data_IF_890086019005
#
_entry.id   IF_890086019005
#
_cell.length_a   1.000
_cell.length_b   1.000
_cell.length_c   1.000
_cell.angle_alpha   90.00
_cell.angle_beta   90.00
_cell.angle_gamma   90.00
#
_symmetry.space_group_name_H-M   'P 1'
#
loop_
_entity.id
_entity.type
_entity.pdbx_description
1 polymer ?
#
# COMPACT_ATOMS: atom_id res chain seq x y z
N UNK A 1 -10.78 -5.46 -29.48
CA UNK A 1 -9.74 -3.96 -29.92
C UNK A 1 -8.37 -4.08 -29.34
N UNK A 2 -7.42 -4.72 -29.57
CA UNK A 2 -5.95 -4.25 -28.14
C UNK A 2 -5.81 -3.56 -28.36
N UNK A 3 -5.13 -2.52 -27.26
CA UNK A 3 -4.96 -1.63 -27.35
C UNK A 3 -4.21 -0.88 -25.93
N UNK A 4 -2.90 -0.77 -25.43
CA UNK A 4 -2.03 -0.41 -24.24
C UNK A 4 -2.53 -0.72 -22.85
N UNK A 5 -2.72 -2.26 -22.10
CA UNK A 5 -2.59 -1.75 -20.86
C UNK A 5 -1.70 -2.34 -19.82
N UNK A 6 -0.55 -3.00 -21.12
CA UNK A 6 0.79 -3.37 -20.42
C UNK A 6 1.32 -1.92 -19.26
N UNK A 7 1.65 -1.38 -20.65
CA UNK A 7 2.57 0.03 -19.56
C UNK A 7 2.12 0.11 -18.55
N UNK A 8 1.27 0.79 -17.89
CA UNK A 8 0.74 1.53 -16.80
C UNK A 8 0.96 0.45 -15.63
N UNK A 9 0.71 -1.28 -15.59
CA UNK A 9 0.93 -1.87 -14.33
C UNK A 9 1.97 -2.24 -13.97
N UNK A 10 3.41 -1.78 -14.95
CA UNK A 10 5.05 -2.19 -14.14
C UNK A 10 4.99 -0.67 -14.02
N UNK A 11 4.43 0.07 -14.48
CA UNK A 11 4.60 1.89 -13.52
C UNK A 11 3.96 1.71 -12.12
N UNK A 12 3.27 1.43 -12.09
CA UNK A 12 2.38 1.50 -11.15
C UNK A 12 3.01 0.52 -9.93
N UNK A 13 3.56 -1.01 -10.45
CA UNK A 13 4.26 -1.55 -9.45
C UNK A 13 5.68 -1.23 -9.18
N UNK A 14 6.67 -1.01 -10.11
CA UNK A 14 7.53 0.20 -9.85
C UNK A 14 7.52 1.46 -9.27
N UNK A 15 6.34 2.52 -8.80
CA UNK A 15 6.23 2.73 -8.10
C UNK A 15 5.87 2.64 -6.61
N UNK A 16 5.30 1.30 -6.50
CA UNK A 16 5.07 1.01 -5.41
C UNK A 16 6.62 0.58 -4.45
N UNK A 17 7.27 0.41 -5.14
CA UNK A 17 8.69 -0.43 -4.60
C UNK A 17 9.29 1.39 -4.63
N UNK A 18 9.74 1.90 -5.64
CA UNK A 18 10.57 3.30 -5.80
C UNK A 18 10.51 4.30 -4.72
N UNK A 19 9.28 4.55 -4.79
CA UNK A 19 8.83 6.08 -4.06
C UNK A 19 8.55 5.43 -2.53
N UNK A 20 8.54 4.71 -1.37
CA UNK A 20 8.32 4.23 -0.33
C UNK A 20 10.15 3.67 -0.40
N UNK A 21 10.64 3.10 -1.35
CA UNK A 21 12.59 3.43 -0.80
C UNK A 21 13.33 4.58 -0.94
N UNK A 22 12.66 5.36 -1.92
CA UNK A 22 13.00 6.77 -1.81
C UNK A 22 13.05 7.44 -0.67
N UNK A 23 11.82 7.54 -0.20
CA UNK A 23 11.36 8.23 1.00
C UNK A 23 12.12 7.78 2.55
N UNK A 24 11.96 6.39 2.83
CA UNK A 24 12.91 5.63 3.54
C UNK A 24 14.52 5.74 3.72
N UNK A 25 15.14 5.97 2.40
CA UNK A 25 16.16 6.55 1.82
C UNK A 25 16.98 7.80 2.27
N UNK A 26 16.22 8.58 2.25
CA UNK A 26 16.34 10.33 2.18
C UNK A 26 15.72 10.14 3.72
N UNK A 27 14.88 9.94 4.59
CA UNK A 27 14.98 9.82 6.09
C UNK A 27 16.22 9.47 6.18
N UNK A 28 16.94 8.56 6.39
CA UNK A 28 18.37 7.84 6.53
C UNK A 28 19.14 8.71 6.62
N UNK A 29 19.38 9.33 5.45
CA UNK A 29 20.25 10.53 5.03
C UNK A 29 20.15 11.93 5.98
N UNK A 30 18.80 12.12 5.89
CA UNK A 30 18.59 13.20 6.87
C UNK A 30 18.91 13.23 8.57
N UNK A 31 18.37 12.18 8.55
CA UNK A 31 18.41 11.52 9.99
C UNK A 31 19.99 11.29 10.42
N UNK A 32 20.87 11.09 9.56
CA UNK A 32 22.17 10.55 9.77
C UNK A 32 23.20 12.34 9.42
N UNK A 33 22.64 13.46 8.67
CA UNK A 33 23.36 14.10 8.62
C UNK A 33 22.89 14.85 9.98
N UNK A 34 21.71 15.24 10.42
CA UNK A 34 21.32 15.37 11.77
C UNK A 34 21.97 15.26 12.83
N UNK A 35 22.22 13.79 13.19
CA UNK A 35 22.55 13.52 14.06
C UNK A 35 23.76 12.12 14.00
N UNK A 36 23.40 11.26 13.09
CA UNK A 36 24.44 10.43 12.91
C UNK A 36 26.05 10.92 12.80
N UNK A 37 26.50 11.72 11.69
CA UNK A 37 27.50 12.16 11.40
C UNK A 37 28.85 12.80 12.41
N UNK A 38 28.05 13.25 13.67
CA UNK A 38 28.85 13.19 14.91
C UNK A 38 29.20 12.61 15.61
N UNK A 39 28.35 11.44 15.73
CA UNK A 39 28.68 10.25 16.42
C UNK A 39 29.73 8.75 15.44
N UNK A 40 29.64 9.26 13.67
CA UNK A 40 30.14 8.33 13.11
C UNK A 40 30.20 9.10 11.98
N UNK A 41 31.68 9.50 11.46
CA UNK A 41 31.70 10.52 10.44
C UNK A 41 31.82 9.18 8.87
N UNK A 42 31.08 9.65 8.32
CA UNK A 42 31.43 9.22 6.66
C UNK A 42 32.85 9.79 6.07
N UNK A 43 33.67 8.37 6.31
CA UNK A 43 34.65 8.52 5.21
C UNK A 43 34.56 8.13 3.59
N UNK A 44 33.90 7.39 3.41
CA UNK A 44 33.68 7.01 2.46
C UNK A 44 33.88 8.29 1.04
N UNK A 45 33.61 8.45 0.01
CA UNK A 45 33.64 8.79 -1.27
C UNK A 45 32.11 9.78 -1.65
N UNK A 46 31.87 10.74 -2.18
CA UNK A 46 30.64 11.24 -2.82
C UNK A 46 29.85 10.15 -3.96
N UNK A 47 31.15 9.06 -4.73
CA UNK A 47 29.86 8.13 -5.57
C UNK A 47 29.90 6.98 -4.69
N UNK A 48 29.99 6.64 -3.31
CA UNK A 48 29.92 6.08 -2.23
C UNK A 48 28.59 6.18 -2.02
N UNK A 49 29.01 7.43 -1.41
CA UNK A 49 27.38 7.61 -0.73
C UNK A 49 25.90 7.59 -1.80
N UNK A 50 26.06 7.78 -3.44
CA UNK A 50 25.32 8.02 -3.95
C UNK A 50 24.94 6.39 -4.47
N UNK A 51 25.81 5.34 -4.34
CA UNK A 51 25.72 4.09 -4.43
C UNK A 51 24.79 3.64 -3.37
N UNK A 52 25.22 3.76 -2.19
CA UNK A 52 24.38 3.72 -0.79
C UNK A 52 23.12 3.75 -0.71
N UNK A 53 23.08 5.05 -1.21
CA UNK A 53 21.59 5.70 -1.35
C UNK A 53 20.91 4.84 -2.26
N UNK A 54 21.27 4.41 -3.52
CA UNK A 54 20.19 3.68 -4.28
C UNK A 54 20.42 2.51 -4.13
N UNK A 55 21.38 1.78 -3.27
CA UNK A 55 21.21 0.52 -2.59
C UNK A 55 20.29 0.49 -1.75
N UNK A 56 20.00 1.50 -0.75
CA UNK A 56 19.07 1.75 0.35
C UNK A 56 17.54 1.97 -0.16
N UNK A 57 17.05 2.96 -1.72
CA UNK A 57 16.11 2.79 -1.87
C UNK A 57 15.59 1.51 -2.79
N UNK A 58 16.79 0.37 -3.55
CA UNK A 58 15.58 -0.62 -4.08
C UNK A 58 15.41 -1.45 -2.46
N UNK A 59 16.86 -1.63 -1.64
CA UNK A 59 16.45 -2.58 -0.55
C UNK A 59 15.68 -2.64 0.04
N UNK A 60 15.22 -0.94 0.63
CA UNK A 60 14.21 -0.89 1.18
C UNK A 60 12.87 -1.25 0.80
N UNK A 61 12.39 -0.55 -1.06
CA UNK A 61 11.35 -0.82 -1.23
C UNK A 61 11.09 -1.82 -1.88
N UNK A 62 11.85 -2.78 -2.01
CA UNK A 62 11.69 -4.29 -2.03
C UNK A 62 11.31 -5.02 -0.94
N UNK A 63 11.93 -4.81 0.31
CA UNK A 63 11.38 -5.00 1.85
C UNK A 63 9.93 -4.44 2.36
N UNK A 64 9.73 -3.33 1.38
CA UNK A 64 8.56 -2.80 2.27
C UNK A 64 7.43 -3.33 1.24
N UNK A 65 7.90 -3.95 -0.12
CA UNK A 65 7.01 -4.40 -0.93
C UNK A 65 6.82 -5.77 -0.63
N UNK A 66 7.41 -6.72 -0.32
CA UNK A 66 7.76 -7.97 0.37
C UNK A 66 6.84 -8.16 1.42
N UNK A 67 6.89 -7.16 2.65
CA UNK A 67 6.06 -7.22 3.23
C UNK A 67 4.85 -6.54 3.88
N UNK A 68 3.70 -6.53 2.56
CA UNK A 68 2.55 -5.97 1.88
C UNK A 68 1.43 -6.68 3.02
N UNK A 69 1.29 -5.98 4.33
CA UNK A 69 0.57 -7.06 5.04
C UNK A 69 -1.08 -6.28 4.97
N UNK A 70 -1.85 -7.35 4.68
CA UNK A 70 -2.92 -7.34 4.11
C UNK A 70 -3.74 -6.62 5.69
N UNK A 71 -4.20 -5.35 5.35
CA UNK A 71 -5.19 -5.06 6.47
C UNK A 71 -5.96 -5.29 7.32
N UNK A 72 -6.00 -6.47 8.31
CA UNK A 72 -7.16 -6.90 9.06
C UNK A 72 -8.06 -5.96 9.37
N UNK A 73 -8.35 -4.44 9.05
CA UNK A 73 -9.36 -3.81 9.75
C UNK A 73 -10.70 -4.85 8.99
N UNK A 74 -11.66 -4.97 9.96
CA UNK A 74 -13.42 -5.47 9.38
C UNK A 74 -14.01 -4.56 8.78
N UNK A 75 -13.77 -3.27 8.47
CA UNK A 75 -14.35 -2.43 7.41
C UNK A 75 -13.96 -2.50 5.91
N UNK A 76 -12.43 -2.97 6.27
CA UNK A 76 -12.10 -3.28 4.45
C UNK A 76 -12.43 -4.20 4.36
N UNK A 77 -12.52 -5.71 4.63
CA UNK A 77 -12.75 -6.87 4.41
C UNK A 77 -14.28 -6.91 4.28
N UNK A 78 -15.20 -6.54 4.61
CA UNK A 78 -16.35 -6.41 4.64
C UNK A 78 -16.72 -5.78 3.62
N UNK A 79 -16.29 -4.54 2.92
CA UNK A 79 -16.89 -3.83 2.08
C UNK A 79 -16.27 -3.80 0.95
N UNK A 80 -15.37 -5.27 0.16
CA UNK A 80 -14.70 -5.85 -0.37
C UNK A 80 -16.04 -6.23 -1.33
N UNK A 81 -15.43 -5.79 -3.35
CA UNK A 81 -16.14 -6.33 -3.89
C UNK A 81 -16.19 -8.08 -4.03
N UNK A 82 -15.54 -8.90 -3.52
CA UNK A 82 -15.49 -10.35 -3.08
C UNK A 82 -16.43 -10.30 -1.76
N UNK A 83 -16.22 -10.28 -1.11
CA UNK A 83 -17.38 -9.76 0.36
C UNK A 83 -18.62 -9.82 -0.46
N UNK A 84 -19.26 -8.99 -1.05
CA UNK A 84 -20.16 -8.68 -1.85
C UNK A 84 -20.74 -9.83 -2.72
N UNK A 85 -19.71 -10.55 -3.68
CA UNK A 85 -20.22 -11.35 -4.50
C UNK A 85 -20.44 -12.92 -3.80
N UNK A 86 -19.92 -13.00 -2.31
CA UNK A 86 -20.07 -14.39 -1.32
C UNK A 86 -21.75 -13.89 -0.94
N UNK A 87 -21.71 -12.64 -0.27
CA UNK A 87 -23.61 -12.58 -0.07
C UNK A 87 -24.33 -12.49 -1.54
N UNK A 88 -24.31 -12.41 -2.57
CA UNK A 88 -24.81 -12.67 -3.46
C UNK A 88 -24.88 -14.11 -3.77
N UNK A 89 -23.78 -14.68 -4.02
CA UNK A 89 -24.16 -15.84 -3.63
C UNK A 89 -24.67 -17.15 -3.13
N UNK A 90 -24.92 -16.85 -1.76
CA UNK A 90 -25.94 -16.83 -0.76
C UNK A 90 -26.99 -16.72 -0.87
N UNK A 91 -27.63 -15.96 -1.64
CA UNK A 91 -28.84 -15.48 -1.66
C UNK A 91 -29.29 -16.16 -2.77
N UNK A 92 -28.64 -16.48 -4.04
CA UNK A 92 -29.47 -17.46 -4.81
C UNK A 92 -28.68 -18.58 -5.42
N UNK A 93 -27.87 -19.21 -4.62
CA UNK A 93 -27.15 -20.73 -4.74
C UNK A 93 -28.11 -21.31 -2.88
N UNK A 94 -28.73 -21.97 -3.66
CA UNK A 94 -29.59 -22.81 -2.40
C UNK A 94 -28.64 -24.06 -1.98
N UNK A 95 -27.34 -24.32 -2.23
CA UNK A 95 -26.58 -25.52 -2.20
C UNK A 95 -24.99 -25.03 -2.35
N UNK A 96 -24.38 -23.66 -2.83
CA UNK A 96 -23.28 -23.41 -2.75
C UNK A 96 -22.23 -22.15 -2.41
N UNK A 97 -21.99 -22.01 -1.16
CA UNK A 97 -21.68 -20.54 -0.93
C UNK A 97 -19.73 -20.66 -0.78
N UNK A 98 -19.28 -19.43 -1.53
CA UNK A 98 -18.05 -19.12 -2.10
C UNK A 98 -17.20 -19.02 -0.77
N UNK A 99 -16.42 -20.00 -0.73
CA UNK A 99 -15.80 -19.76 0.31
C UNK A 99 -14.99 -17.95 0.08
N UNK A 100 -13.87 -17.57 0.54
CA UNK A 100 -13.29 -16.28 0.62
C UNK A 100 -12.27 -16.60 -0.46
N UNK A 101 -11.35 -17.03 -0.68
CA UNK A 101 -10.34 -17.39 -2.26
C UNK A 101 -11.25 -17.56 -3.33
N UNK A 102 -12.45 -18.39 -3.24
CA UNK A 102 -12.93 -18.37 -4.36
C UNK A 102 -13.88 -17.31 -5.03
N UNK A 103 -14.57 -16.24 -3.90
CA UNK A 103 -15.16 -15.01 -4.35
C UNK A 103 -13.51 -13.95 -4.85
N UNK A 104 -12.79 -13.79 -3.99
CA UNK A 104 -11.68 -13.72 -4.76
C UNK A 104 -11.16 -13.81 -5.92
N UNK A 105 -11.10 -14.70 -6.75
CA UNK A 105 -10.57 -15.42 -7.68
C UNK A 105 -11.68 -14.94 -8.63
N UNK A 106 -13.36 -15.33 -8.59
CA UNK A 106 -14.69 -14.88 -9.62
C UNK A 106 -14.58 -13.30 -9.40
N UNK A 107 -13.46 -12.84 -7.94
CA UNK A 107 -14.02 -10.97 -8.77
C UNK A 107 -12.87 -10.67 -9.41
N UNK A 108 -11.30 -11.29 -9.35
CA UNK A 108 -10.80 -11.04 -10.44
C UNK A 108 -10.67 -11.84 -11.45
N UNK A 109 -11.43 -12.90 -12.05
CA UNK A 109 -12.18 -13.26 -13.64
C UNK A 109 -12.50 -12.16 -13.91
N UNK A 110 -13.62 -11.64 -12.97
CA UNK A 110 -15.21 -10.45 -13.32
C UNK A 110 -14.42 -8.82 -13.55
N UNK A 111 -13.35 -8.69 -13.09
CA UNK A 111 -12.39 -7.72 -13.07
C UNK A 111 -11.71 -7.56 -14.56
N UNK A 112 -10.98 -9.23 -14.72
CA UNK A 112 -10.06 -9.18 -16.21
C UNK A 112 -10.66 -9.25 -17.11
N UNK A 113 -11.83 -9.51 -17.09
CA UNK A 113 -12.80 -9.88 -18.23
C UNK A 113 -14.09 -9.05 -19.03
N UNK A 114 -14.25 -8.69 -17.69
CA UNK A 114 -15.53 -7.88 -18.28
C UNK A 114 -15.85 -6.36 -17.85
N UNK A 115 -14.66 -5.81 -16.87
CA UNK A 115 -15.23 -4.70 -16.33
C UNK A 115 -13.75 -3.67 -17.43
N UNK A 116 -14.23 -2.87 -18.09
CA UNK A 116 -13.40 -1.79 -18.76
C UNK A 116 -12.37 -1.45 -18.12
N UNK A 117 -11.65 -1.48 -19.35
CA UNK A 117 -10.02 -0.73 -18.71
C UNK A 117 -9.50 0.38 -18.49
N UNK A 118 -10.53 1.36 -17.93
CA UNK A 118 -10.66 2.54 -17.48
C UNK A 118 -10.99 2.25 -16.01
N UNK A 119 -11.77 1.30 -15.34
CA UNK A 119 -11.78 0.92 -14.33
C UNK A 119 -10.34 0.69 -13.49
N UNK A 120 -10.02 -0.67 -14.29
CA UNK A 120 -8.99 -1.25 -13.98
C UNK A 120 -7.60 -0.03 -13.85
N UNK A 121 -7.37 0.97 -14.65
CA UNK A 121 -6.23 1.88 -13.79
C UNK A 121 -6.71 2.76 -13.24
N UNK A 122 -7.99 3.01 -12.60
CA UNK A 122 -8.32 3.43 -11.07
C UNK A 122 -7.95 2.24 -10.38
N UNK A 123 -8.55 1.08 -10.30
CA UNK A 123 -8.32 0.31 -9.38
C UNK A 123 -6.75 0.15 -8.86
N UNK A 124 -5.71 0.41 -10.24
CA UNK A 124 -4.08 -0.01 -9.90
C UNK A 124 -3.68 1.24 -9.33
N UNK A 125 -4.36 2.65 -9.86
CA UNK A 125 -4.04 3.94 -9.11
C UNK A 125 -3.82 3.79 -8.01
N UNK A 126 -5.57 3.99 -7.54
CA UNK A 126 -5.51 4.02 -5.91
C UNK A 126 -4.98 3.27 -5.02
N UNK A 127 -5.10 1.82 -5.39
CA UNK A 127 -4.26 0.97 -4.73
C UNK A 127 -2.58 1.00 -4.44
N UNK A 128 -2.32 2.15 -5.79
CA UNK A 128 -0.88 1.96 -5.04
C UNK A 128 -0.19 3.39 -4.32
N UNK A 129 -1.43 4.44 -4.63
CA UNK A 129 -1.49 5.42 -3.49
C UNK A 129 -1.35 4.82 -2.52
N UNK A 130 -2.37 4.36 -2.19
CA UNK A 130 -2.36 3.77 -1.03
C UNK A 130 -1.45 2.77 -0.29
N UNK A 131 -0.61 1.80 -1.10
CA UNK A 131 -0.14 1.72 -0.42
C UNK A 131 0.95 2.60 -0.12
N UNK A 132 1.42 3.25 -0.78
CA UNK A 132 2.46 4.27 -0.56
C UNK A 132 2.61 5.09 0.39
N UNK A 133 1.36 5.74 0.50
CA UNK A 133 0.75 6.30 1.85
C UNK A 133 1.11 5.86 3.15
N UNK A 134 0.92 4.50 3.45
CA UNK A 134 0.56 3.47 4.34
C UNK A 134 2.23 3.39 4.83
N UNK A 135 3.17 2.87 3.30
CA UNK A 135 4.76 3.20 4.26
C UNK A 135 4.93 4.34 4.64
N UNK A 136 4.81 5.32 4.16
CA UNK A 136 5.15 6.53 4.30
C UNK A 136 4.64 6.94 5.53
N UNK A 137 3.25 6.44 5.56
CA UNK A 137 2.81 7.01 7.25
C UNK A 137 3.69 6.23 8.15
N UNK A 138 3.82 4.63 8.28
CA UNK A 138 4.62 3.83 9.29
C UNK A 138 6.18 4.29 9.10
N UNK A 139 6.72 4.62 7.88
CA UNK A 139 8.29 5.26 8.51
C UNK A 139 8.48 6.46 9.17
N UNK A 140 7.18 7.30 8.54
CA UNK A 140 7.62 8.45 9.10
C UNK A 140 7.00 8.31 11.28
N UNK A 141 6.71 7.75 11.32
CA UNK A 141 6.23 6.92 12.58
C UNK A 141 7.38 7.05 13.63
N UNK A 142 8.22 5.73 12.38
CA UNK A 142 9.13 5.06 12.96
C UNK A 142 10.65 6.01 13.15
N UNK A 143 10.79 6.78 12.41
CA UNK A 143 11.84 8.03 12.56
C UNK A 143 11.51 9.18 13.12
N UNK A 144 9.91 9.30 13.73
CA UNK A 144 9.91 10.43 14.42
C UNK A 144 10.01 9.80 15.86
N UNK A 145 9.68 8.63 16.32
CA UNK A 145 9.97 8.14 17.20
C UNK A 145 11.39 8.04 17.64
N UNK A 146 12.49 7.43 16.34
CA UNK A 146 13.99 7.19 16.48
C UNK A 146 14.57 8.76 17.14
N UNK A 147 14.12 10.03 16.24
CA UNK A 147 14.41 11.31 16.71
C UNK A 147 14.15 11.77 18.57
N UNK A 148 13.15 11.40 18.53
CA UNK A 148 13.08 11.33 20.03
C UNK A 148 13.94 10.78 21.22
N UNK A 149 14.27 9.65 20.85
CA UNK A 149 15.06 8.67 21.38
C UNK A 149 16.33 9.26 21.51
N UNK A 150 16.14 9.67 19.77
CA UNK A 150 18.37 9.99 19.82
C UNK A 150 18.23 11.90 20.30
N UNK A 151 17.23 12.49 20.55
CA UNK A 151 16.98 13.80 21.21
C UNK A 151 17.15 13.33 22.98
N UNK A 152 16.59 12.54 23.40
CA UNK A 152 17.00 11.75 24.57
C UNK A 152 18.17 11.97 24.84
N UNK A 153 18.38 11.28 24.37
CA UNK A 153 20.17 10.28 24.45
C UNK A 153 21.11 10.80 24.29
N UNK A 154 20.80 12.44 23.65
CA UNK A 154 22.32 13.39 23.00
C UNK A 154 22.02 14.00 24.54
N UNK A 155 20.54 14.61 24.90
CA UNK A 155 20.46 15.51 25.62
C UNK A 155 21.06 14.86 27.33
N UNK A 156 21.23 13.88 28.09
CA UNK A 156 21.50 12.71 28.91
C UNK A 156 23.22 12.63 28.35
N UNK A 157 23.78 13.05 27.52
CA UNK A 157 25.16 12.62 27.20
C UNK A 157 26.04 14.50 27.30
N UNK A 158 24.75 15.53 27.97
CA UNK A 158 25.48 17.00 28.12
C UNK A 158 25.45 17.86 26.79
N UNK A 159 24.35 17.44 25.78
CA UNK A 159 24.13 17.96 24.85
C UNK A 159 23.31 19.23 24.74
N UNK A 160 23.24 20.11 24.75
CA UNK A 160 22.33 21.46 24.61
C UNK A 160 21.23 21.24 23.21
N UNK A 161 19.93 21.54 23.50
CA UNK A 161 18.74 21.82 22.83
C UNK A 161 19.73 22.93 21.61
N UNK A 162 20.44 23.60 21.46
CA UNK A 162 21.04 24.49 20.57
C UNK A 162 21.63 23.53 19.11
N UNK A 163 22.61 23.03 19.65
CA UNK A 163 23.55 21.82 19.50
C UNK A 163 22.26 21.02 19.05
N UNK A 164 21.89 20.29 19.17
CA UNK A 164 20.52 19.32 18.81
C UNK A 164 19.56 20.19 17.34
N UNK A 165 19.27 21.23 17.34
CA UNK A 165 18.72 21.92 16.52
C UNK A 165 18.23 21.29 14.93
N UNK A 166 19.37 20.31 14.40
CA UNK A 166 18.86 19.52 13.10
C UNK A 166 17.92 18.60 13.46
N UNK A 167 18.04 17.97 14.76
CA UNK A 167 17.67 16.60 14.74
C UNK A 167 16.25 17.11 15.28
N UNK A 168 16.24 18.47 16.44
CA UNK A 168 14.82 18.27 16.70
C UNK A 168 13.95 19.05 15.36
N UNK A 169 14.19 19.85 14.51
CA UNK A 169 13.31 20.20 13.24
C UNK A 169 13.25 18.77 12.95
N UNK A 170 13.98 17.92 12.03
CA UNK A 170 13.70 17.20 11.28
C UNK A 170 12.85 15.93 12.22
N UNK A 171 12.92 15.78 13.08
CA UNK A 171 11.95 15.20 14.37
C UNK A 171 10.32 15.88 14.07
N UNK A 172 10.44 17.51 14.10
CA UNK A 172 9.04 17.98 14.30
C UNK A 172 8.32 17.65 12.93
N UNK A 173 9.46 17.70 11.84
CA UNK A 173 8.80 17.56 10.54
C UNK A 173 8.56 16.19 9.65
N UNK A 174 9.01 15.18 10.61
CA UNK A 174 8.92 13.91 10.33
C UNK A 174 6.79 13.65 11.17
N UNK A 175 7.40 14.51 12.22
CA UNK A 175 6.09 14.31 13.25
C UNK A 175 5.00 14.86 12.28
N UNK A 176 5.09 16.52 12.05
CA UNK A 176 3.87 16.93 11.04
C UNK A 176 3.72 16.04 9.48
N UNK A 177 4.46 15.64 9.16
CA UNK A 177 4.21 14.32 8.03
C UNK A 177 3.09 12.89 8.38
N UNK A 178 3.71 12.34 9.25
CA UNK A 178 2.68 11.36 10.11
C UNK A 178 1.45 12.10 10.02
N UNK A 179 1.59 13.06 11.15
CA UNK A 179 0.02 13.84 11.68
C UNK A 179 -0.60 14.04 10.28
N UNK A 180 -0.07 14.66 9.44
CA UNK A 180 -1.14 14.59 8.21
C UNK A 180 -1.37 13.41 7.64
N UNK A 181 -0.53 12.90 7.79
CA UNK A 181 -1.14 11.41 6.75
C UNK A 181 -1.89 10.89 7.43
N UNK A 182 -1.74 10.59 8.96
CA UNK A 182 -3.06 10.17 10.01
C UNK A 182 -4.24 11.31 9.37
N UNK A 183 -4.87 12.85 9.85
CA UNK A 183 -5.44 13.14 9.90
C UNK A 183 -6.06 13.35 8.54
N UNK A 184 -5.52 13.52 7.50
CA UNK A 184 -5.82 13.47 6.13
C UNK A 184 -5.90 11.90 5.37
N UNK A 185 -6.48 10.76 5.90
CA UNK A 185 -6.50 9.83 5.41
C UNK A 185 -7.44 9.40 4.53
N UNK A 186 -7.37 10.69 3.44
CA UNK A 186 -7.82 10.68 1.98
C UNK A 186 -8.12 9.19 1.02
N UNK A 187 -6.86 8.58 1.43
CA UNK A 187 -6.52 7.42 0.74
C UNK A 187 -7.15 6.06 1.34
N UNK A 188 -7.50 5.92 2.55
CA UNK A 188 -8.64 5.18 2.85
C UNK A 188 -9.99 5.32 2.29
N UNK A 189 -10.47 6.68 2.28
CA UNK A 189 -11.65 7.01 2.01
C UNK A 189 -11.75 6.71 0.91
N UNK A 190 -10.94 7.04 -0.66
CA UNK A 190 -10.63 7.00 -2.07
C UNK A 190 -10.64 5.69 -2.11
N UNK A 191 -10.04 4.72 -1.57
CA UNK A 191 -9.96 3.15 -2.01
C UNK A 191 -11.67 2.97 -1.37
N UNK A 192 -12.23 3.37 -0.48
CA UNK A 192 -13.48 3.10 -0.33
C UNK A 192 -14.51 3.18 -1.49
N UNK A 193 -14.91 4.48 -1.75
CA UNK A 193 -15.39 5.22 -2.93
C UNK A 193 -15.54 4.03 -4.32
N UNK A 194 -14.18 3.37 -4.74
CA UNK A 194 -13.86 2.57 -5.31
C UNK A 194 -14.14 1.35 -5.17
N UNK A 195 -14.03 0.58 -4.04
CA UNK A 195 -14.64 -0.42 -3.57
C UNK A 195 -16.44 -0.23 -4.26
N UNK A 196 -16.54 0.91 -3.66
CA UNK A 196 -18.03 1.04 -3.91
C UNK A 196 -18.65 1.23 -5.24
N UNK A 197 -17.97 1.99 -6.41
CA UNK A 197 -18.19 1.58 -7.56
C UNK A 197 -17.87 0.55 -8.58
N UNK A 198 -17.40 -0.24 -7.88
CA UNK A 198 -16.80 -1.86 -8.22
C UNK A 198 -18.44 -2.44 -8.36
N UNK A 199 -18.51 -2.59 -6.70
CA UNK A 199 -20.02 -2.97 -5.92
C UNK A 199 -20.97 -2.80 -7.14
N UNK A 200 -21.08 -1.05 -6.95
CA UNK A 200 -22.51 -0.45 -7.79
C UNK A 200 -22.44 -1.22 -9.65
N UNK A 201 -21.26 -1.53 -10.05
CA UNK A 201 -21.02 -1.96 -11.52
C UNK A 201 -21.36 -3.65 -11.25
N UNK A 202 -21.01 -4.36 -10.42
CA UNK A 202 -22.14 -5.67 -10.06
C UNK A 202 -23.22 -5.69 -9.99
N UNK A 203 -23.50 -4.92 -9.30
CA UNK A 203 -25.45 -4.54 -9.07
C UNK A 203 -25.85 -4.23 -10.19
N UNK A 204 -25.36 -3.56 -11.03
CA UNK A 204 -26.01 -3.20 -12.21
C UNK A 204 -26.12 -4.05 -13.35
N UNK A 205 -24.90 -5.58 -13.04
CA UNK A 205 -24.56 -6.27 -13.89
C UNK A 205 -25.43 -8.01 -13.09
N UNK A 206 -26.49 -7.50 -12.14
CA UNK A 206 -26.49 -8.88 -11.85
C UNK A 206 -26.92 -10.05 -12.67
N UNK A 207 -27.10 -9.62 -13.90
CA UNK A 207 -27.71 -11.28 -14.66
C UNK A 207 -26.56 -11.78 -15.04
N UNK A 208 -25.41 -10.96 -15.25
CA UNK A 208 -23.89 -11.59 -15.72
C UNK A 208 -23.62 -12.30 -14.63
N UNK A 209 -23.53 -12.00 -13.57
CA UNK A 209 -23.16 -12.60 -12.45
C UNK A 209 -24.16 -13.87 -11.99
N UNK A 210 -25.43 -13.77 -12.19
CA UNK A 210 -26.63 -15.38 -11.63
C UNK A 210 -25.24 -15.91 -12.68
N UNK A 211 -25.28 -15.73 -14.01
CA UNK A 211 -24.79 -16.80 -14.94
C UNK A 211 -23.40 -17.48 -14.86
N UNK A 212 -22.58 -16.11 -14.29
CA UNK A 212 -21.23 -17.06 -13.90
C UNK A 212 -21.36 -17.63 -12.98
N UNK A 213 -21.93 -17.55 -11.80
CA UNK A 213 -22.33 -18.79 -10.55
C UNK A 213 -22.83 -19.45 -10.81
N UNK A 214 -24.04 -19.62 -11.88
CA UNK A 214 -24.30 -21.01 -12.49
C UNK A 214 -23.14 -21.45 -13.46
N UNK A 215 -22.71 -21.06 -14.00
CA UNK A 215 -21.27 -21.37 -14.39
C UNK A 215 -20.33 -22.44 -13.87
N UNK A 216 -19.99 -21.95 -13.03
CA UNK A 216 -18.80 -22.17 -11.64
C UNK A 216 -19.47 -23.36 -10.81
N UNK A 217 -20.81 -23.87 -10.34
CA UNK A 217 -21.19 -24.80 -10.21
C UNK A 217 -21.36 -25.71 -10.96
N UNK A 218 -21.70 -25.75 -11.87
CA UNK A 218 -21.87 -26.58 -13.11
C UNK A 218 -19.88 -27.33 -12.95
N UNK A 219 -19.05 -26.10 -13.17
CA UNK A 219 -18.13 -26.60 -13.50
C UNK A 219 -17.05 -27.71 -12.06
N UNK A 220 -17.92 -27.24 -10.74
CA UNK A 220 -17.61 -27.68 -9.60
C UNK A 220 -18.15 -29.18 -9.31
N UNK A 221 -19.16 -29.53 -9.90
CA UNK A 221 -20.15 -30.98 -10.49
C UNK A 221 -19.33 -31.47 -10.70
N UNK A 222 -18.89 -31.12 -11.95
CA UNK A 222 -18.10 -32.11 -12.80
C UNK A 222 -16.89 -32.51 -12.74
N UNK A 223 -16.06 -31.87 -11.45
CA UNK A 223 -14.83 -32.38 -11.12
C UNK A 223 -15.04 -33.17 -10.29
N UNK A 224 -15.82 -32.94 -9.31
CA UNK A 224 -16.66 -34.25 -8.27
C UNK A 224 -17.41 -35.57 -8.38
N UNK A 225 -17.39 -35.36 -9.93
CA UNK A 225 -18.13 -36.40 -10.89
C UNK A 225 -17.12 -37.66 -11.22
#
# INVERSE_FOLDING_TARGET
MNQSTSSSFGLYESARILIPGFYFAALCALFYSACGSRIIPFTGSRNESVILFLFLVLVSGLTMYAKETTKRRRAFVENQPSAFLQDVARRHSNSHMLNESEARQLYFYILNHFIPAGFHEKVFFFGTIYHIMIQIRRTSFWFAILSLISIAVQTAMGLTLVEQQGLILFGILVWLIYLLNVKYNKADRKIQDNYQDQIFWLQMNEDLLKDLLKKYERSKKSALS
#
